data_IF_995875781809
#
_entry.id   IF_995875781809
#
_cell.length_a   1.000
_cell.length_b   1.000
_cell.length_c   1.000
_cell.angle_alpha   90.00
_cell.angle_beta   90.00
_cell.angle_gamma   90.00
#
_symmetry.space_group_name_H-M   'P 1'
#
loop_
_entity.id
_entity.type
_entity.pdbx_description
1 polymer ?
#
# COMPACT_ATOMS: atom_id res chain seq x y z
N UNK A 1 7.97 3.33 -1.47
CA UNK A 1 8.91 1.99 -2.04
C UNK A 1 9.17 1.12 -2.90
N UNK A 2 7.21 0.59 -2.65
CA UNK A 2 6.95 -0.41 -3.15
C UNK A 2 7.38 -0.82 -4.48
N UNK A 3 7.06 0.58 -5.08
CA UNK A 3 7.07 0.92 -6.48
C UNK A 3 7.97 0.73 -7.24
N UNK A 4 9.14 0.45 -6.27
CA UNK A 4 10.53 0.24 -7.35
C UNK A 4 10.52 -1.28 -7.71
N UNK A 5 9.84 -2.26 -7.14
CA UNK A 5 9.73 -3.48 -7.45
C UNK A 5 8.97 -3.86 -8.35
N UNK A 6 8.04 -2.74 -8.85
CA UNK A 6 7.12 -2.65 -10.03
C UNK A 6 7.96 -2.66 -11.20
N UNK A 7 8.66 -1.75 -10.95
CA UNK A 7 9.30 -1.45 -12.42
C UNK A 7 10.77 -2.13 -12.09
N UNK A 8 11.09 -3.05 -11.58
CA UNK A 8 12.37 -4.28 -11.78
C UNK A 8 12.43 -4.91 -13.24
N UNK A 9 11.47 -4.88 -14.20
CA UNK A 9 11.67 -5.31 -15.14
C UNK A 9 12.02 -4.34 -16.17
N UNK A 10 11.99 -2.81 -15.94
CA UNK A 10 12.56 -1.77 -16.56
C UNK A 10 13.77 -1.26 -16.24
N UNK A 11 14.65 -1.94 -15.00
CA UNK A 11 15.51 -1.36 -14.78
C UNK A 11 16.76 -2.15 -15.28
N UNK A 12 17.83 -1.00 -15.61
CA UNK A 12 19.41 -1.40 -16.23
C UNK A 12 19.84 -2.67 -15.87
N UNK A 13 20.05 -2.52 -14.19
CA UNK A 13 20.19 -3.89 -13.12
C UNK A 13 19.53 -3.75 -11.94
N UNK A 14 18.50 -4.53 -12.04
CA UNK A 14 17.19 -4.79 -11.44
C UNK A 14 17.61 -4.85 -9.65
N UNK A 15 18.87 -6.04 -9.84
CA UNK A 15 19.31 -6.53 -8.73
C UNK A 15 20.36 -5.17 -7.67
N UNK A 16 20.78 -4.43 -8.54
CA UNK A 16 21.67 -3.85 -7.79
C UNK A 16 20.15 -2.28 -7.51
N UNK A 17 19.81 -1.88 -8.46
CA UNK A 17 19.09 -1.10 -8.48
C UNK A 17 18.09 -0.32 -7.73
N UNK A 18 16.84 -1.95 -7.72
CA UNK A 18 16.00 -2.10 -6.93
C UNK A 18 16.40 -1.98 -5.53
N UNK A 19 16.72 -2.61 -4.47
CA UNK A 19 17.38 -2.42 -3.36
C UNK A 19 18.00 -1.35 -2.84
N UNK A 20 18.62 -0.91 -3.78
CA UNK A 20 19.44 0.46 -3.54
C UNK A 20 18.05 1.59 -3.32
N UNK A 21 17.52 1.78 -4.29
CA UNK A 21 16.76 2.60 -3.97
C UNK A 21 15.68 2.25 -2.85
N UNK A 22 14.76 1.06 -2.68
CA UNK A 22 14.32 0.64 -1.68
C UNK A 22 14.80 0.99 -0.21
N UNK A 23 16.33 0.58 0.68
CA UNK A 23 16.94 1.33 1.56
C UNK A 23 16.89 2.69 1.58
N UNK A 24 17.42 3.47 0.54
CA UNK A 24 17.08 4.44 0.46
C UNK A 24 16.37 5.45 1.07
N UNK A 25 14.88 5.01 -0.06
CA UNK A 25 13.46 5.43 0.17
C UNK A 25 13.14 5.43 1.53
N UNK A 26 12.88 4.25 2.02
CA UNK A 26 12.94 3.81 3.22
C UNK A 26 13.79 4.15 4.37
N UNK A 27 15.09 4.37 4.57
CA UNK A 27 15.70 5.13 5.20
C UNK A 27 15.08 6.86 5.45
N UNK A 28 15.24 7.73 4.08
CA UNK A 28 15.02 8.80 4.07
C UNK A 28 13.64 9.14 4.38
N UNK A 29 12.84 8.32 4.06
CA UNK A 29 11.26 8.83 4.91
C UNK A 29 10.97 8.57 6.12
N UNK A 30 12.12 7.66 6.90
CA UNK A 30 11.79 7.08 8.07
C UNK A 30 12.53 8.47 9.07
N UNK A 31 13.78 8.81 8.69
CA UNK A 31 14.17 9.84 9.07
C UNK A 31 13.62 11.36 9.01
N UNK A 32 12.79 11.10 7.43
CA UNK A 32 12.07 12.70 7.30
C UNK A 32 10.44 12.99 8.46
N UNK A 33 9.89 11.28 8.31
CA UNK A 33 8.78 11.55 8.89
C UNK A 33 9.15 11.35 10.91
N UNK A 34 10.47 11.00 11.45
CA UNK A 34 10.42 10.99 12.84
C UNK A 34 11.21 12.25 13.36
N UNK A 35 11.84 12.97 12.07
CA UNK A 35 12.35 14.55 12.56
C UNK A 35 11.18 15.40 12.55
N UNK A 36 10.49 15.30 11.03
CA UNK A 36 8.76 15.93 11.16
C UNK A 36 7.80 15.67 12.40
N UNK A 37 7.76 14.90 13.06
CA UNK A 37 6.86 14.37 14.47
C UNK A 37 7.75 14.88 15.30
N UNK A 38 8.68 14.92 15.48
CA UNK A 38 9.58 15.63 16.16
C UNK A 38 9.82 17.25 16.83
N UNK A 39 9.90 17.53 15.32
CA UNK A 39 9.46 19.26 15.83
C UNK A 39 8.49 19.77 15.65
N UNK A 40 6.85 19.22 14.96
CA UNK A 40 5.99 19.54 15.29
C UNK A 40 5.94 19.34 16.77
N UNK A 41 5.74 18.05 17.36
CA UNK A 41 5.38 17.93 18.99
C UNK A 41 6.62 18.64 19.80
N UNK A 42 7.68 19.12 19.30
CA UNK A 42 8.47 20.15 20.22
C UNK A 42 7.98 22.10 19.81
N UNK A 43 7.30 22.14 18.93
CA UNK A 43 7.22 23.16 18.46
C UNK A 43 5.80 23.41 19.51
N UNK A 44 4.59 23.04 19.29
CA UNK A 44 3.15 22.91 20.07
C UNK A 44 3.34 22.47 21.31
N UNK A 45 4.41 22.00 21.79
CA UNK A 45 4.97 21.52 22.96
C UNK A 45 3.66 20.11 23.21
N UNK A 46 4.32 19.00 24.44
CA UNK A 46 3.59 17.51 24.21
C UNK A 46 2.00 17.50 24.32
N UNK A 47 1.58 18.64 25.58
CA UNK A 47 0.32 18.84 25.96
C UNK A 47 -0.56 19.25 24.76
N UNK A 48 -0.31 20.32 24.25
CA UNK A 48 -0.70 20.85 23.52
C UNK A 48 -0.54 19.68 22.03
N UNK A 49 0.12 19.05 21.68
CA UNK A 49 0.23 18.30 20.35
C UNK A 49 -0.85 17.29 20.69
N UNK A 50 -0.87 16.70 22.32
CA UNK A 50 -1.59 15.56 22.67
C UNK A 50 -3.36 15.96 22.82
N UNK A 51 -3.29 17.03 22.62
CA UNK A 51 -4.73 17.81 22.66
C UNK A 51 -5.33 18.03 21.90
N UNK A 52 -4.50 18.54 20.49
CA UNK A 52 -5.06 18.42 19.37
C UNK A 52 -5.14 16.80 18.83
N UNK A 53 -4.33 16.05 18.42
CA UNK A 53 -4.40 14.60 18.39
C UNK A 53 -5.57 13.84 19.26
N UNK A 54 -6.15 13.99 20.14
CA UNK A 54 -6.82 13.28 20.97
C UNK A 54 -8.68 13.84 20.51
N UNK A 55 -8.39 14.98 20.10
CA UNK A 55 -9.76 15.57 19.40
C UNK A 55 -10.30 14.98 17.99
N UNK A 56 -10.97 14.01 17.84
CA UNK A 56 -11.06 13.38 16.60
C UNK A 56 -11.38 14.43 15.14
N UNK A 57 -11.84 16.04 15.81
CA UNK A 57 -12.00 16.99 14.55
C UNK A 57 -11.17 17.83 13.83
N UNK A 58 -10.07 17.65 15.47
CA UNK A 58 -8.53 18.41 14.64
C UNK A 58 -7.69 17.64 14.10
N UNK A 59 -7.88 16.36 14.92
CA UNK A 59 -6.33 15.51 14.78
C UNK A 59 -5.44 15.60 13.22
N UNK A 60 -6.57 15.59 12.32
CA UNK A 60 -6.32 15.09 10.87
C UNK A 60 -5.47 16.80 10.61
N UNK A 61 -5.88 17.66 11.46
CA UNK A 61 -5.12 19.02 10.70
C UNK A 61 -4.11 19.27 11.62
N UNK A 62 -3.43 18.28 12.30
CA UNK A 62 -2.26 18.82 13.77
C UNK A 62 -1.01 19.38 12.54
N UNK A 63 -0.48 18.81 11.47
CA UNK A 63 0.23 19.72 10.66
C UNK A 63 -0.08 21.10 9.97
N UNK A 64 -1.39 21.15 10.07
CA UNK A 64 -1.99 22.42 9.27
C UNK A 64 -2.23 23.38 10.57
N UNK A 65 -2.08 23.17 11.63
CA UNK A 65 -2.78 23.69 12.52
C UNK A 65 -0.93 24.36 13.42
N UNK A 66 0.04 23.27 13.10
CA UNK A 66 1.83 23.62 13.48
C UNK A 66 2.11 24.68 12.42
N UNK A 67 1.61 24.27 11.15
CA UNK A 67 1.80 25.50 10.03
C UNK A 67 1.34 26.84 10.35
N UNK A 68 0.00 27.06 10.68
CA UNK A 68 -0.55 28.29 10.53
C UNK A 68 0.07 28.75 12.46
N UNK A 69 0.52 28.21 13.07
CA UNK A 69 0.82 28.65 14.16
C UNK A 69 2.62 29.33 14.04
N UNK A 70 3.33 28.63 13.11
CA UNK A 70 4.34 28.88 12.93
C UNK A 70 4.74 29.91 11.57
N UNK A 71 4.48 29.39 10.42
CA UNK A 71 4.45 29.84 9.30
C UNK A 71 3.56 30.79 8.61
N UNK A 72 1.99 31.20 9.54
CA UNK A 72 0.89 31.93 9.46
C UNK A 72 0.34 31.38 7.85
N UNK A 73 -0.80 32.08 7.24
CA UNK A 73 -1.70 31.85 5.87
C UNK A 73 -0.70 31.40 4.78
N UNK A 74 0.40 32.29 4.97
CA UNK A 74 1.56 31.44 3.30
C UNK A 74 1.82 29.77 3.52
N UNK A 75 2.22 29.59 5.02
CA UNK A 75 2.68 28.42 5.49
C UNK A 75 1.82 27.52 5.20
N UNK A 76 0.29 27.98 5.67
CA UNK A 76 -0.73 26.78 5.18
C UNK A 76 -1.38 26.68 4.05
N UNK A 77 -1.20 27.79 3.13
CA UNK A 77 -1.58 27.52 1.74
C UNK A 77 -0.41 27.06 1.02
N UNK A 78 0.64 26.82 0.99
CA UNK A 78 1.97 26.35 0.76
C UNK A 78 1.50 24.50 0.71
N UNK A 79 0.88 24.53 2.40
CA UNK A 79 1.05 23.13 2.49
C UNK A 79 -0.39 22.40 1.53
N UNK A 80 -1.57 23.16 1.70
CA UNK A 80 -2.76 22.97 0.78
C UNK A 80 -2.08 22.83 -1.01
N UNK A 81 -1.32 23.48 -1.28
CA UNK A 81 -0.87 23.04 -2.47
C UNK A 81 -0.04 22.00 -2.45
N UNK A 82 1.05 21.57 -1.60
CA UNK A 82 2.00 20.68 -1.83
C UNK A 82 0.67 19.15 -1.37
N UNK A 83 0.06 19.48 -0.67
CA UNK A 83 -0.94 18.27 -0.49
C UNK A 83 -1.58 17.59 -1.38
N UNK A 84 -2.32 19.02 -2.72
CA UNK A 84 -3.27 18.80 -3.88
C UNK A 84 -1.80 17.95 -4.96
N UNK A 85 -0.87 18.30 -4.88
CA UNK A 85 -0.02 17.87 -5.87
C UNK A 85 0.54 16.63 -5.40
N UNK A 86 0.66 15.99 -3.91
CA UNK A 86 0.92 14.84 -3.58
C UNK A 86 0.36 13.62 -3.58
N UNK A 87 -1.19 14.75 -3.47
CA UNK A 87 -2.09 13.23 -4.27
C UNK A 87 -2.52 12.99 -5.60
N UNK A 88 -2.25 13.79 -6.50
CA UNK A 88 -2.23 13.62 -7.77
C UNK A 88 -0.87 12.86 -7.86
N UNK A 89 -0.11 12.76 -7.49
CA UNK A 89 1.67 11.80 -8.31
C UNK A 89 1.16 10.84 -7.48
N UNK A 90 1.11 10.60 -6.17
CA UNK A 90 0.27 9.55 -5.35
C UNK A 90 -1.09 8.42 -6.22
N UNK A 91 -1.97 9.27 -6.95
CA UNK A 91 -2.47 8.74 -7.59
C UNK A 91 -2.44 7.93 -9.02
N UNK A 92 -1.21 8.97 -10.00
CA UNK A 92 -0.74 8.41 -10.99
C UNK A 92 0.38 7.07 -10.60
N UNK A 93 1.13 7.22 -9.13
CA UNK A 93 2.41 6.40 -8.95
C UNK A 93 1.10 4.91 -8.89
N UNK A 94 -0.14 5.31 -8.19
CA UNK A 94 -0.68 3.66 -7.53
C UNK A 94 -1.73 3.30 -8.84
N UNK A 95 -2.26 4.19 -9.78
CA UNK A 95 -2.69 3.59 -11.31
C UNK A 95 -1.40 3.10 -12.06
N UNK A 96 -0.79 3.59 -12.48
CA UNK A 96 0.48 2.48 -13.16
C UNK A 96 1.01 1.69 -12.61
N UNK A 97 1.20 0.73 -11.18
CA UNK A 97 1.24 0.02 -10.20
C UNK A 97 0.38 -0.80 -10.51
N UNK A 98 -0.58 -0.55 -10.01
CA UNK A 98 -2.20 -1.41 -10.22
C UNK A 98 -2.42 -1.94 -11.78
N UNK A 99 -2.55 -0.86 -12.48
CA UNK A 99 -2.37 -1.65 -14.39
C UNK A 99 -1.42 -2.72 -14.53
N UNK A 100 -0.14 -2.66 -14.25
CA UNK A 100 1.37 -3.29 -14.18
C UNK A 100 0.75 -5.50 -13.59
N UNK A 101 -0.24 -5.02 -12.10
CA UNK A 101 -0.42 -6.19 -11.73
C UNK A 101 -1.47 -6.79 -12.47
N UNK A 102 -2.59 -5.72 -12.80
CA UNK A 102 -3.55 -6.40 -13.58
C UNK A 102 -2.70 -7.34 -14.98
N UNK A 103 -1.76 -6.53 -15.50
CA UNK A 103 -1.58 -7.15 -16.64
C UNK A 103 -0.32 -8.42 -16.47
N UNK A 104 0.28 -8.13 -15.53
CA UNK A 104 1.10 -9.53 -14.87
C UNK A 104 0.13 -10.71 -14.84
N UNK A 105 -0.74 -10.82 -13.94
CA UNK A 105 -2.27 -11.44 -13.58
C UNK A 105 -2.46 -11.86 -14.95
N UNK A 106 -2.91 -11.24 -15.97
CA UNK A 106 -3.47 -11.52 -17.44
C UNK A 106 -2.55 -12.58 -18.15
N UNK A 107 -1.04 -11.98 -17.92
CA UNK A 107 -0.46 -12.91 -18.59
C UNK A 107 0.23 -14.22 -18.49
N UNK A 108 0.07 -14.16 -17.00
CA UNK A 108 0.16 -15.65 -15.64
C UNK A 108 -1.16 -16.38 -16.23
N UNK A 109 -2.30 -15.59 -17.08
CA UNK A 109 -3.25 -16.34 -17.13
C UNK A 109 -4.62 -16.56 -15.18
N UNK A 110 -4.29 -16.07 -14.54
CA UNK A 110 -4.80 -15.81 -13.24
C UNK A 110 -6.31 -14.78 -13.62
N UNK A 111 -5.65 -13.88 -14.09
CA UNK A 111 -7.06 -13.02 -14.64
C UNK A 111 -7.12 -13.28 -16.71
N UNK A 112 -8.56 -12.88 -17.01
CA UNK A 112 -8.66 -12.77 -18.86
C UNK A 112 -7.24 -12.80 -19.13
N UNK A 113 -7.11 -13.78 -19.99
CA UNK A 113 -5.87 -13.13 -20.91
C UNK A 113 -5.69 -11.73 -21.59
N UNK A 114 -6.96 -11.19 -22.26
CA UNK A 114 -7.05 -9.98 -22.39
C UNK A 114 -6.25 -8.86 -21.13
N UNK A 115 -6.38 -8.99 -20.71
CA UNK A 115 -5.26 -7.96 -19.11
C UNK A 115 -3.94 -8.05 -19.59
N UNK A 116 -3.43 -9.04 -20.17
CA UNK A 116 -1.85 -9.07 -20.28
C UNK A 116 -1.13 -8.96 -22.17
N UNK A 117 -2.03 -7.93 -21.87
CA UNK A 117 -1.48 -6.84 -23.52
C UNK A 117 -1.40 -5.75 -23.15
N UNK A 118 -0.43 -5.33 -24.09
CA UNK A 118 -0.22 -3.71 -23.84
C UNK A 118 -0.29 -3.27 -25.41
N UNK A 119 0.05 -2.11 -25.71
CA UNK A 119 -0.51 -1.36 -26.43
C UNK A 119 0.63 -1.09 -27.30
N UNK A 120 0.43 -0.13 -28.61
CA UNK A 120 1.90 0.04 -29.45
C UNK A 120 2.77 1.13 -28.61
N UNK A 121 2.41 1.63 -27.26
CA UNK A 121 3.73 2.24 -26.42
C UNK A 121 4.19 1.28 -25.60
N UNK A 122 3.96 -0.04 -25.33
CA UNK A 122 4.24 -1.09 -24.27
C UNK A 122 2.88 -0.72 -23.35
N UNK A 123 2.39 0.12 -22.82
CA UNK A 123 1.86 0.05 -21.63
C UNK A 123 0.30 -0.98 -21.58
N UNK A 124 -0.05 -1.21 -20.45
CA UNK A 124 -1.40 -1.97 -20.32
C UNK A 124 -2.84 -1.43 -20.18
N UNK A 125 -3.11 -1.12 -21.52
CA UNK A 125 -4.08 0.20 -21.49
C UNK A 125 -5.49 -0.48 -20.88
N UNK A 126 -5.93 -1.64 -21.23
CA UNK A 126 -6.91 -2.70 -20.82
C UNK A 126 -7.00 -2.18 -19.01
N UNK A 127 -5.66 -2.54 -18.55
CA UNK A 127 -5.87 -2.45 -16.79
C UNK A 127 -6.32 -1.42 -16.26
N UNK A 128 -5.28 -0.38 -16.97
CA UNK A 128 -5.38 1.26 -17.02
C UNK A 128 -6.82 1.84 -17.02
N UNK A 129 -7.62 1.14 -18.39
CA UNK A 129 -9.55 1.57 -18.38
C UNK A 129 -9.90 0.88 -17.35
N UNK A 130 -10.07 -0.30 -16.91
CA UNK A 130 -10.48 -1.00 -15.89
C UNK A 130 -10.79 -0.15 -14.99
N UNK A 131 -9.07 0.17 -14.26
CA UNK A 131 -8.93 1.28 -13.21
C UNK A 131 -9.80 2.54 -12.98
N UNK A 132 -10.07 2.84 -13.92
CA UNK A 132 -10.56 4.24 -14.43
C UNK A 132 -11.90 4.34 -14.14
N UNK A 133 -12.71 3.13 -15.05
CA UNK A 133 -13.83 2.61 -15.04
C UNK A 133 -14.24 2.41 -13.31
N UNK A 134 -13.53 1.55 -12.64
CA UNK A 134 -13.90 0.87 -11.46
C UNK A 134 -13.91 2.69 -10.29
N UNK A 135 -12.99 3.35 -10.59
CA UNK A 135 -12.40 4.60 -9.83
C UNK A 135 -13.86 5.45 -10.23
N UNK A 136 -14.21 6.03 -11.50
CA UNK A 136 -15.61 6.64 -11.85
C UNK A 136 -16.90 5.56 -11.34
N UNK A 137 -17.15 4.28 -11.00
CA UNK A 137 -17.95 4.04 -10.24
C UNK A 137 -17.59 4.71 -9.18
N UNK A 138 -16.56 4.27 -7.98
CA UNK A 138 -17.13 4.55 -6.83
C UNK A 138 -17.32 6.02 -6.48
N UNK A 139 -16.43 6.89 -7.24
CA UNK A 139 -16.96 8.27 -7.29
C UNK A 139 -18.41 8.42 -7.37
N UNK A 140 -19.02 8.07 -8.81
CA UNK A 140 -20.31 7.71 -9.01
C UNK A 140 -21.26 7.38 -7.41
N UNK A 141 -21.03 6.47 -7.11
CA UNK A 141 -21.91 6.17 -5.81
C UNK A 141 -21.34 6.91 -4.30
N UNK A 142 -20.44 7.29 -4.56
CA UNK A 142 -20.37 8.35 -3.41
C UNK A 142 -21.10 9.74 -3.03
N UNK A 143 -20.85 10.25 -5.11
CA UNK A 143 -21.77 11.58 -5.05
C UNK A 143 -23.13 11.08 -5.28
N UNK A 144 -23.99 10.23 -5.52
CA UNK A 144 -25.39 9.77 -5.27
C UNK A 144 -25.63 9.76 -3.68
N UNK A 145 -24.86 8.80 -2.69
CA UNK A 145 -24.85 9.08 -1.57
C UNK A 145 -24.80 10.27 -0.68
N UNK A 146 -24.49 11.29 -1.44
CA UNK A 146 -24.18 12.76 -0.37
C UNK A 146 -23.24 12.36 0.42
N UNK A 147 -21.94 11.45 0.56
CA UNK A 147 -21.13 11.48 1.34
C UNK A 147 -20.08 12.90 0.94
N UNK A 148 -19.30 13.04 2.13
CA UNK A 148 -18.58 13.96 2.53
C UNK A 148 -17.33 13.36 1.43
N UNK A 149 -17.03 14.20 0.63
CA UNK A 149 -15.86 13.11 -0.99
C UNK A 149 -14.67 12.69 0.32
N UNK A 150 -14.16 14.05 1.11
CA UNK A 150 -13.07 13.62 1.92
C UNK A 150 -13.14 12.55 3.19
N UNK A 151 -13.75 12.60 3.91
CA UNK A 151 -14.02 12.12 5.43
C UNK A 151 -14.58 10.56 4.69
N UNK A 152 -15.61 10.79 4.16
CA UNK A 152 -17.03 9.34 3.74
C UNK A 152 -16.24 9.09 2.56
N UNK A 153 -14.83 9.56 1.91
CA UNK A 153 -14.52 8.46 0.39
C UNK A 153 -13.20 8.35 0.84
N UNK A 154 -12.26 9.69 0.90
CA UNK A 154 -10.99 9.12 0.63
C UNK A 154 -10.43 9.10 2.07
N UNK A 155 -10.53 9.54 3.28
CA UNK A 155 -9.90 8.84 4.34
C UNK A 155 -10.38 7.56 4.30
N UNK A 156 -11.48 7.05 4.16
CA UNK A 156 -12.23 6.00 4.23
C UNK A 156 -11.73 4.75 3.31
N UNK A 157 -11.60 5.08 2.42
CA UNK A 157 -10.59 4.46 1.23
C UNK A 157 -9.36 3.96 1.74
N UNK A 158 -8.60 4.96 1.96
CA UNK A 158 -7.28 5.09 2.28
C UNK A 158 -7.18 4.39 3.45
N UNK A 159 -8.11 3.85 4.61
CA UNK A 159 -7.93 3.14 5.77
C UNK A 159 -8.35 1.57 5.33
N UNK A 160 -9.43 1.45 3.94
CA UNK A 160 -8.94 0.15 3.40
C UNK A 160 -7.71 -0.25 2.96
N UNK A 161 -6.89 0.48 2.26
CA UNK A 161 -6.11 0.22 1.16
C UNK A 161 -4.92 -0.18 2.67
N UNK A 162 -4.74 1.13 3.47
CA UNK A 162 -3.68 0.65 4.29
C UNK A 162 -3.62 -0.75 5.05
N UNK A 163 -4.58 -0.72 5.89
CA UNK A 163 -4.96 -1.94 6.37
C UNK A 163 -5.07 -3.55 5.42
N UNK A 164 -5.36 -3.24 3.85
CA UNK A 164 -4.84 -4.51 2.94
C UNK A 164 -3.77 -4.80 2.84
N UNK A 165 -2.86 -3.29 3.17
CA UNK A 165 -1.33 -3.15 1.99
C UNK A 165 -0.65 -3.71 3.34
N UNK A 166 -0.35 -3.39 4.64
CA UNK A 166 0.31 -4.38 5.49
C UNK A 166 0.34 -5.65 5.83
N UNK A 167 -1.27 -6.18 5.90
CA UNK A 167 -1.33 -7.87 5.86
C UNK A 167 -0.72 -8.12 4.64
N UNK A 168 -0.72 -7.58 3.25
CA UNK A 168 -0.13 -8.28 2.09
C UNK A 168 1.26 -8.47 2.44
N UNK A 169 2.00 -7.16 3.00
CA UNK A 169 3.31 -7.15 3.06
C UNK A 169 4.09 -7.88 4.55
N UNK A 170 3.01 -8.00 5.56
CA UNK A 170 3.28 -9.17 6.17
C UNK A 170 3.04 -10.65 5.70
N UNK A 171 2.11 -10.92 5.04
CA UNK A 171 2.90 -12.17 3.97
C UNK A 171 3.29 -12.70 3.59
N UNK A 172 4.12 -11.28 2.53
CA UNK A 172 5.60 -11.65 1.57
C UNK A 172 6.31 -11.64 2.28
N UNK A 173 6.69 -11.54 3.64
CA UNK A 173 7.54 -11.06 4.58
C UNK A 173 7.29 -12.64 5.42
N UNK A 174 6.38 -13.78 5.60
CA UNK A 174 6.44 -14.84 6.27
C UNK A 174 6.56 -15.42 4.31
N UNK A 175 6.44 -15.29 3.65
CA UNK A 175 6.57 -16.33 2.34
C UNK A 175 8.21 -16.42 2.39
N UNK A 176 9.13 -15.37 2.39
CA UNK A 176 10.58 -14.72 2.16
C UNK A 176 11.24 -16.02 3.16
N UNK A 177 10.62 -15.54 4.59
CA UNK A 177 10.98 -16.84 5.19
C UNK A 177 10.69 -18.22 5.08
N UNK A 178 9.12 -18.46 4.42
CA UNK A 178 9.37 -20.20 4.19
C UNK A 178 9.96 -20.68 3.45
N UNK A 179 10.16 -19.90 2.09
CA UNK A 179 11.13 -19.93 1.03
C UNK A 179 12.53 -20.43 1.55
N UNK A 180 13.62 -19.59 2.73
CA UNK A 180 14.46 -19.79 2.61
C UNK A 180 14.80 -20.92 3.81
N UNK A 181 13.77 -21.18 4.17
CA UNK A 181 13.78 -22.22 6.06
C UNK A 181 14.01 -23.27 4.90
N UNK A 182 13.56 -23.50 3.16
CA UNK A 182 13.96 -25.19 3.06
C UNK A 182 14.85 -25.07 1.90
N UNK A 183 15.88 -23.90 1.41
CA UNK A 183 17.13 -23.93 1.06
C UNK A 183 17.76 -22.27 0.86
N UNK A 184 18.55 -22.45 2.16
CA UNK A 184 19.50 -20.93 2.24
C UNK A 184 19.88 -20.37 0.83
N UNK A 185 19.63 -20.95 -0.54
CA UNK A 185 21.19 -20.34 -1.25
C UNK A 185 22.31 -20.00 -0.93
N UNK A 186 23.14 -20.49 -0.23
CA UNK A 186 24.53 -20.06 0.27
C UNK A 186 24.80 -18.87 1.58
N UNK A 187 23.23 -18.14 1.76
CA UNK A 187 22.90 -16.88 2.29
C UNK A 187 22.93 -17.12 3.98
N UNK A 188 23.64 -16.18 4.88
CA UNK A 188 23.65 -16.45 6.06
C UNK A 188 22.02 -16.10 6.82
N UNK A 189 21.71 -16.77 7.61
CA UNK A 189 20.44 -16.87 8.71
C UNK A 189 20.19 -16.00 8.81
N UNK A 190 20.75 -14.68 9.28
CA UNK A 190 20.33 -13.37 9.89
C UNK A 190 19.60 -12.62 8.88
N UNK A 191 20.47 -12.85 7.20
CA UNK A 191 20.22 -12.05 6.43
C UNK A 191 18.66 -12.54 5.84
N UNK A 192 18.19 -14.04 5.79
CA UNK A 192 17.20 -14.37 5.02
C UNK A 192 16.12 -15.18 5.74
N UNK A 193 16.33 -15.26 7.56
CA UNK A 193 15.61 -16.05 7.86
C UNK A 193 15.04 -14.62 9.47
N UNK A 194 16.01 -14.18 10.04
CA UNK A 194 15.86 -13.75 11.10
C UNK A 194 15.19 -12.53 10.45
N UNK A 195 15.79 -11.39 9.70
CA UNK A 195 15.03 -10.12 9.18
C UNK A 195 14.28 -9.81 8.55
N UNK A 196 13.87 -11.20 8.07
CA UNK A 196 12.48 -11.18 7.48
C UNK A 196 11.39 -11.26 8.53
N UNK A 197 11.59 -12.59 9.39
CA UNK A 197 10.82 -12.53 10.66
C UNK A 197 10.49 -11.73 11.36
N UNK A 198 11.42 -10.67 11.80
CA UNK A 198 10.82 -9.83 12.40
C UNK A 198 10.39 -8.83 11.70
N UNK A 199 10.80 -8.48 11.03
CA UNK A 199 10.05 -7.75 9.62
C UNK A 199 8.27 -8.24 9.77
N UNK A 200 8.24 -9.37 9.37
CA UNK A 200 6.88 -10.01 9.44
C UNK A 200 6.09 -9.48 10.68
N UNK A 201 7.07 -10.06 11.60
CA UNK A 201 6.14 -9.75 13.19
C UNK A 201 5.75 -8.38 13.53
N UNK A 202 6.95 -7.53 13.25
CA UNK A 202 6.80 -5.85 13.23
C UNK A 202 5.36 -5.45 12.41
N UNK A 203 4.94 -6.11 11.23
CA UNK A 203 4.20 -5.81 10.35
C UNK A 203 2.78 -6.26 10.79
N UNK A 204 2.84 -7.44 11.37
CA UNK A 204 1.59 -8.17 12.61
C UNK A 204 1.01 -7.59 13.61
N UNK A 205 2.30 -6.67 14.25
CA UNK A 205 2.01 -5.44 15.63
C UNK A 205 1.69 -4.63 15.03
N UNK A 206 2.02 -3.98 14.16
CA UNK A 206 1.08 -2.52 13.24
C UNK A 206 -0.24 -2.76 12.57
N UNK A 207 -0.41 -4.00 12.44
CA UNK A 207 -1.54 -4.15 11.54
C UNK A 207 -2.45 -3.96 12.74
N UNK A 208 -2.40 -5.17 14.05
CA UNK A 208 -2.92 -4.89 14.78
C UNK A 208 -3.37 -4.09 15.74
N UNK A 209 -2.09 -3.23 15.82
CA UNK A 209 -2.41 -1.67 16.10
C UNK A 209 -3.45 -0.51 15.67
N UNK A 210 -3.47 -1.01 14.18
CA UNK A 210 -4.06 -0.17 12.82
C UNK A 210 -5.36 -0.51 12.97
N UNK A 211 -5.63 -1.97 13.38
CA UNK A 211 -7.01 -2.42 13.64
C UNK A 211 -7.62 -1.98 14.64
N UNK A 212 -6.72 -2.38 15.57
CA UNK A 212 -7.06 -1.69 17.03
C UNK A 212 -7.81 -0.33 17.33
N UNK A 213 -7.04 1.03 16.32
CA UNK A 213 -7.59 1.99 16.44
C UNK A 213 -8.11 2.35 15.20
N UNK A 214 -8.83 1.71 14.26
CA UNK A 214 -9.46 1.90 13.23
C UNK A 214 -10.39 2.87 12.93
N UNK A 215 -11.05 3.60 14.15
CA UNK A 215 -11.92 4.88 14.19
C UNK A 215 -10.85 6.04 13.92
N UNK A 216 -9.75 6.11 14.77
CA UNK A 216 -8.74 7.18 14.28
C UNK A 216 -8.02 6.97 12.26
N UNK A 217 -7.98 5.88 11.95
CA UNK A 217 -7.21 6.00 10.59
C UNK A 217 -8.71 5.94 9.78
N UNK A 218 -10.24 5.64 10.06
CA UNK A 218 -10.98 6.40 8.92
C UNK A 218 -12.27 7.74 9.60
N UNK A 219 -11.63 8.21 10.41
CA UNK A 219 -11.96 9.22 10.97
C UNK A 219 -13.92 8.67 10.81
N UNK A 220 -14.11 7.61 11.48
CA UNK A 220 -15.69 7.41 11.38
C UNK A 220 -15.52 5.90 12.75
N UNK A 221 -16.67 6.19 13.48
CA UNK A 221 -17.67 5.12 14.29
C UNK A 221 -18.54 4.62 14.01
N UNK A 222 -18.41 3.01 14.56
CA UNK A 222 -19.39 1.81 14.08
C UNK A 222 -19.18 1.44 13.46
N UNK A 223 -19.92 0.22 13.05
CA UNK A 223 -20.31 -1.02 12.03
C UNK A 223 -19.61 -0.75 11.07
N UNK A 224 -19.40 -0.02 10.09
CA UNK A 224 -19.01 0.54 8.83
C UNK A 224 -17.50 0.06 9.10
N UNK A 225 -16.68 -0.05 10.04
CA UNK A 225 -15.78 0.05 10.08
C UNK A 225 -15.17 -1.65 9.74
N UNK A 226 -15.72 -2.99 10.39
CA UNK A 226 -15.94 -3.29 9.98
C UNK A 226 -15.29 -4.48 8.66
N UNK A 227 -15.97 -3.62 7.70
CA UNK A 227 -15.41 -3.79 6.22
C UNK A 227 -14.05 -3.72 5.91
N UNK A 228 -13.86 -2.50 6.58
CA UNK A 228 -12.57 -2.18 6.96
C UNK A 228 -11.39 -3.19 7.00
N UNK A 229 -11.79 -3.37 8.45
CA UNK A 229 -10.93 -4.55 8.72
C UNK A 229 -11.29 -6.25 8.25
N UNK A 230 -12.23 -6.64 7.48
CA UNK A 230 -12.51 -7.70 7.65
C UNK A 230 -12.22 -7.50 5.88
N UNK A 231 -12.03 -6.65 4.91
CA UNK A 231 -11.92 -6.96 3.38
C UNK A 231 -10.61 -7.35 3.10
N UNK A 232 -9.03 -6.81 3.71
CA UNK A 232 -7.99 -7.32 3.42
C UNK A 232 -8.16 -9.17 3.96
N UNK A 233 -8.53 -9.78 5.09
CA UNK A 233 -8.44 -10.87 5.41
C UNK A 233 -9.47 -11.80 4.34
N UNK A 234 -10.49 -11.45 4.33
CA UNK A 234 -11.47 -12.25 3.05
C UNK A 234 -11.06 -12.27 1.58
N UNK A 235 -10.05 -10.92 0.95
CA UNK A 235 -9.39 -11.42 -0.37
C UNK A 235 -8.25 -12.29 -0.47
N UNK A 236 -7.79 -12.32 1.02
CA UNK A 236 -6.77 -13.15 1.18
C UNK A 236 -6.91 -14.98 0.88
N UNK A 237 -8.25 -14.69 2.35
CA UNK A 237 -9.16 -16.26 2.02
C UNK A 237 -9.07 -16.71 0.80
N UNK A 238 -9.92 -15.79 -0.13
CA UNK A 238 -10.21 -16.04 -1.63
C UNK A 238 -9.26 -16.25 -2.07
N UNK A 239 -8.28 -15.18 -2.07
CA UNK A 239 -7.06 -15.58 -3.07
C UNK A 239 -6.01 -16.93 -2.63
N UNK A 240 -6.34 -17.60 -1.49
CA UNK A 240 -5.79 -18.98 -0.83
C UNK A 240 -6.55 -20.14 -1.49
N UNK A 241 -7.92 -19.79 -1.33
CA UNK A 241 -8.79 -20.67 -1.78
C UNK A 241 -8.71 -20.87 -3.13
N UNK A 242 -8.69 -19.79 -3.89
CA UNK A 242 -8.53 -19.51 -5.43
C UNK A 242 -7.10 -20.40 -5.86
N UNK A 243 -6.41 -20.35 -5.36
CA UNK A 243 -5.09 -21.27 -5.48
C UNK A 243 -5.08 -22.52 -5.32
N UNK A 244 -5.68 -22.82 -4.42
CA UNK A 244 -6.09 -24.22 -3.86
C UNK A 244 -6.96 -24.96 -4.82
N UNK A 245 -8.16 -24.04 -5.22
CA UNK A 245 -9.13 -24.91 -6.21
C UNK A 245 -8.67 -24.78 -7.79
N UNK A 246 -7.57 -24.20 -7.81
CA UNK A 246 -6.45 -23.80 -9.25
C UNK A 246 -5.78 -25.25 -9.14
N UNK A 247 -4.76 -25.68 -8.30
CA UNK A 247 -3.80 -26.66 -7.91
C UNK A 247 -4.83 -27.65 -8.05
N UNK A 248 -6.20 -28.26 -7.86
CA UNK A 248 -6.99 -29.19 -7.95
C UNK A 248 -7.22 -29.43 -9.11
N UNK A 249 -7.86 -28.06 -9.65
CA UNK A 249 -8.75 -28.32 -11.26
C UNK A 249 -7.80 -27.83 -12.78
N UNK A 250 -6.84 -27.57 -12.39
CA UNK A 250 -5.93 -27.29 -13.59
C UNK A 250 -4.66 -27.54 -12.82
N UNK A 251 -3.74 -28.50 -12.58
CA UNK A 251 -2.74 -28.61 -12.13
C UNK A 251 -1.40 -27.95 -12.98
N UNK A 252 -1.81 -28.31 -14.17
CA UNK A 252 -0.90 -27.75 -15.52
C UNK A 252 -0.61 -26.36 -15.41
N UNK A 253 -1.80 -25.98 -15.17
CA UNK A 253 -1.87 -24.48 -15.27
C UNK A 253 -1.04 -23.97 -13.65
N UNK A 254 -1.35 -24.44 -12.86
CA UNK A 254 -0.81 -24.32 -11.58
C UNK A 254 0.63 -24.31 -11.27
N UNK A 255 1.41 -25.74 -12.14
CA UNK A 255 2.87 -25.80 -12.51
C UNK A 255 3.25 -24.50 -13.28
N UNK A 256 3.17 -24.24 -14.28
CA UNK A 256 3.46 -23.09 -15.39
C UNK A 256 3.42 -21.80 -14.52
N UNK A 257 2.41 -21.26 -13.25
CA UNK A 257 2.90 -20.33 -12.17
C UNK A 257 4.17 -20.53 -11.77
N UNK A 258 4.37 -21.60 -11.10
CA UNK A 258 5.63 -22.19 -10.38
C UNK A 258 6.56 -22.16 -11.36
N UNK A 259 6.47 -22.67 -12.53
CA UNK A 259 8.07 -22.45 -13.15
C UNK A 259 7.81 -21.00 -14.03
N UNK A 260 7.18 -20.78 -13.81
CA UNK A 260 7.61 -19.11 -14.64
C UNK A 260 8.29 -18.03 -13.94
N UNK A 261 8.04 -18.12 -12.39
CA UNK A 261 9.29 -18.09 -11.58
C UNK A 261 10.64 -18.08 -11.05
N UNK A 262 11.07 -19.24 -11.87
CA UNK A 262 12.18 -20.59 -12.09
C UNK A 262 13.24 -19.62 -13.18
N UNK A 263 12.38 -18.61 -14.15
CA UNK A 263 12.76 -18.44 -14.99
C UNK A 263 13.34 -17.43 -15.12
N UNK A 264 13.02 -16.47 -14.31
CA UNK A 264 13.58 -14.68 -14.21
C UNK A 264 14.55 -15.04 -12.94
N UNK A 265 15.17 -16.05 -12.05
CA UNK A 265 15.87 -15.93 -11.28
C UNK A 265 17.47 -16.82 -12.41
#
# INVERSE_FOLDING_TARGET
FEATAVYAEEARDAAVAVPRATYVAVVFLAVFYALSAALIIHGLGVEGALAIAGDPESAQFLTSIAADQFLGTWGVNAMLVLVVTSFVACLISFHNATARYLFAMGREGLLPRSLGTVNAHGAPLRGSVILLVVAAIVIGVVAVTGRDPYFGMAVWSYAAGVTGLVLVQAMAAFSVVGFFLRDRRGHGALRVLVAPLLGALGLVVAWFLIVSNIEVLSASTGAGNLWLILAGPALLVAGVVGGLLMRSSQPARYDALLSSSEKTS
#
